data_IF_305390547301
#
_entry.id   IF_305390547301
#
_cell.length_a   1.000
_cell.length_b   1.000
_cell.length_c   1.000
_cell.angle_alpha   90.00
_cell.angle_beta   90.00
_cell.angle_gamma   90.00
#
_symmetry.space_group_name_H-M   'P 1'
#
loop_
_entity.id
_entity.type
_entity.pdbx_description
1 polymer ?
#
# COMPACT_ATOMS: atom_id res chain seq x y z
N UNK A 1 14.20 22.35 8.45
CA UNK A 1 13.47 21.53 8.57
C UNK A 1 14.03 20.69 7.82
N UNK A 2 14.05 19.48 8.24
CA UNK A 2 14.03 18.24 7.11
C UNK A 2 12.27 17.81 7.18
N UNK A 3 12.46 17.29 5.72
CA UNK A 3 11.26 16.86 5.34
C UNK A 3 11.24 15.29 5.42
N UNK A 4 10.38 14.80 5.94
CA UNK A 4 10.39 12.95 5.75
C UNK A 4 9.91 12.61 5.04
N UNK A 5 10.63 11.61 4.02
CA UNK A 5 9.58 11.33 2.90
C UNK A 5 9.06 10.09 3.74
N UNK A 6 7.66 9.70 3.81
CA UNK A 6 6.46 8.97 4.50
C UNK A 6 7.29 7.32 4.12
N UNK A 7 7.26 6.90 5.05
CA UNK A 7 7.08 5.56 4.83
C UNK A 7 7.02 4.42 3.74
N UNK A 8 5.54 4.80 3.89
CA UNK A 8 4.22 4.10 3.27
C UNK A 8 3.58 5.30 2.74
N UNK A 9 2.91 5.96 1.04
CA UNK A 9 2.50 6.72 0.70
C UNK A 9 1.43 6.14 -0.39
N UNK A 10 -0.07 6.26 0.39
CA UNK A 10 -1.02 5.58 -0.60
C UNK A 10 -1.99 7.00 -1.16
N UNK A 11 -2.17 6.50 -2.64
CA UNK A 11 -2.26 7.93 -3.33
C UNK A 11 -3.35 7.38 -4.33
N UNK A 12 -4.85 7.88 -3.86
CA UNK A 12 -5.60 7.61 -4.65
C UNK A 12 -6.43 6.15 -5.00
N UNK A 13 -5.68 5.29 -4.22
CA UNK A 13 -6.07 3.86 -4.13
C UNK A 13 -7.75 3.57 -3.80
N UNK A 14 -7.88 2.68 -4.65
CA UNK A 14 -9.41 1.97 -4.95
C UNK A 14 -9.38 0.47 -5.13
N UNK A 15 -10.42 -0.30 -4.58
CA UNK A 15 -10.13 -1.89 -4.53
C UNK A 15 -11.67 -1.97 -4.95
N UNK A 16 -11.78 -2.93 -5.27
CA UNK A 16 -13.09 -3.48 -6.11
C UNK A 16 -13.12 -5.10 -5.83
N UNK A 17 -14.23 -5.73 -4.98
CA UNK A 17 -14.52 -6.98 -4.92
C UNK A 17 -15.61 -6.90 -5.94
N UNK A 18 -15.84 -7.45 -7.23
CA UNK A 18 -16.81 -7.58 -8.27
C UNK A 18 -17.09 -5.92 -8.39
N UNK A 19 -18.35 -6.04 -8.12
CA UNK A 19 -19.59 -4.63 -7.75
C UNK A 19 -19.25 -3.96 -6.51
N UNK A 20 -18.78 -4.39 -5.71
CA UNK A 20 -18.32 -3.89 -4.67
C UNK A 20 -17.34 -2.81 -4.20
N UNK A 21 -17.73 -1.32 -4.27
CA UNK A 21 -16.36 -0.68 -4.40
C UNK A 21 -15.71 -0.28 -2.63
N UNK A 22 -14.70 -1.33 -2.33
CA UNK A 22 -13.92 -1.41 -0.68
C UNK A 22 -13.75 -0.08 -0.60
N UNK A 23 -12.25 0.13 -1.43
CA UNK A 23 -11.89 1.73 -1.23
C UNK A 23 -12.12 2.31 -2.08
N UNK A 24 -12.01 3.70 -1.76
CA UNK A 24 -12.98 4.56 -2.72
C UNK A 24 -11.96 5.67 -2.50
N UNK A 25 -10.96 5.72 -3.30
CA UNK A 25 -9.67 7.14 -3.33
C UNK A 25 -8.93 7.49 -1.83
N UNK A 26 -8.33 6.07 -1.45
CA UNK A 26 -7.81 6.18 -0.06
C UNK A 26 -6.34 7.40 -0.16
N UNK A 27 -6.17 8.13 0.37
CA UNK A 27 -4.96 9.06 0.24
C UNK A 27 -4.72 8.71 1.96
N UNK A 28 -3.65 8.22 2.02
CA UNK A 28 -2.73 8.08 3.57
C UNK A 28 -1.09 8.01 3.51
N UNK A 29 -0.69 8.61 4.41
CA UNK A 29 0.60 8.93 4.90
C UNK A 29 0.94 7.97 5.98
N UNK A 30 2.19 7.28 5.77
CA UNK A 30 2.54 6.85 7.30
C UNK A 30 4.15 6.89 6.99
N UNK A 31 4.36 8.27 8.58
CA UNK A 31 5.45 7.81 8.70
C UNK A 31 6.59 7.32 9.24
N UNK A 32 7.86 6.79 8.98
CA UNK A 32 8.64 6.54 9.33
C UNK A 32 8.75 6.35 11.10
N UNK A 33 8.64 5.35 11.89
CA UNK A 33 8.66 5.09 13.51
C UNK A 33 7.15 5.93 14.18
N UNK A 34 5.99 5.54 12.92
CA UNK A 34 4.78 6.32 13.42
C UNK A 34 4.34 5.04 13.58
N UNK A 35 2.91 4.97 14.50
CA UNK A 35 2.92 3.92 14.45
C UNK A 35 0.91 3.99 13.83
N UNK A 36 0.32 3.43 12.88
CA UNK A 36 -0.19 3.95 12.34
C UNK A 36 -1.89 2.97 12.98
N UNK A 37 -2.59 3.58 13.48
CA UNK A 37 -3.67 2.96 14.05
C UNK A 37 -5.14 2.98 12.40
N UNK A 38 -5.16 2.31 11.97
CA UNK A 38 -6.08 2.56 10.78
C UNK A 38 -7.36 2.10 11.57
N UNK A 39 -8.04 3.52 11.97
CA UNK A 39 -9.22 3.71 12.97
C UNK A 39 -10.67 2.96 12.04
N UNK A 40 -11.51 2.66 12.17
CA UNK A 40 -12.89 2.83 12.18
C UNK A 40 -13.49 1.06 12.26
N UNK A 41 -15.01 1.34 11.72
CA UNK A 41 -15.99 0.15 12.40
C UNK A 41 -14.84 -0.86 11.38
N UNK A 42 -15.65 -2.28 12.18
CA UNK A 42 -15.36 -3.51 11.31
C UNK A 42 -16.26 -3.40 9.84
N UNK A 43 -15.61 -3.92 9.21
CA UNK A 43 -16.34 -3.46 8.06
C UNK A 43 -15.95 -2.56 6.55
N UNK A 44 -15.22 -1.44 7.26
CA UNK A 44 -14.83 -0.12 6.54
C UNK A 44 -13.73 -0.59 5.57
N UNK A 45 -13.14 -1.21 5.60
CA UNK A 45 -12.17 -1.93 4.12
C UNK A 45 -10.78 -1.48 5.05
N UNK A 46 -10.31 -1.18 6.08
CA UNK A 46 -9.31 -1.25 6.61
C UNK A 46 -8.55 -2.60 6.68
N UNK A 47 -8.98 -3.34 6.98
CA UNK A 47 -8.26 -5.33 6.71
C UNK A 47 -8.12 -4.90 5.00
N UNK A 48 -8.59 -4.48 4.22
CA UNK A 48 -8.35 -4.58 2.24
C UNK A 48 -7.45 -3.93 2.37
N UNK A 49 -7.16 -2.47 3.17
CA UNK A 49 -6.11 -1.69 2.91
C UNK A 49 -4.96 -2.20 3.64
N UNK A 50 -4.87 -2.92 4.76
CA UNK A 50 -3.78 -3.92 5.17
C UNK A 50 -3.49 -4.59 4.42
N UNK A 51 -4.05 -5.50 3.68
CA UNK A 51 -3.70 -6.20 2.61
C UNK A 51 -2.98 -5.79 1.44
N UNK A 52 -3.87 -4.96 0.96
CA UNK A 52 -3.08 -4.13 -0.10
C UNK A 52 -1.90 -3.74 0.15
N UNK A 53 -1.49 -3.62 1.50
CA UNK A 53 -0.45 -2.98 1.58
C UNK A 53 1.09 -3.61 1.60
N UNK A 54 0.02 -4.92 2.52
CA UNK A 54 1.45 -6.54 2.28
C UNK A 54 1.63 -7.15 1.41
N UNK A 55 0.80 -6.57 -0.01
CA UNK A 55 0.81 -7.14 -0.94
C UNK A 55 -0.05 -8.34 -1.22
N UNK A 56 -0.97 -8.32 -0.19
CA UNK A 56 -1.98 -9.89 -0.48
C UNK A 56 -2.68 -9.51 -1.50
N UNK A 57 -3.34 -8.36 -1.63
CA UNK A 57 -4.37 -8.34 -2.32
C UNK A 57 -3.83 -7.00 -3.39
N UNK A 58 -4.14 -7.30 -4.93
CA UNK A 58 -4.06 -6.02 -5.75
C UNK A 58 -4.92 -5.14 -5.82
N UNK A 59 -4.41 -3.97 -5.97
CA UNK A 59 -5.20 -2.68 -5.22
C UNK A 59 -5.84 -2.69 -7.39
N UNK A 60 -7.06 -1.81 -7.22
CA UNK A 60 -7.89 -1.57 -8.79
C UNK A 60 -7.69 -0.39 -9.34
N UNK A 61 -7.03 0.52 -8.64
CA UNK A 61 -6.68 1.74 -9.32
C UNK A 61 -5.54 2.51 -8.05
N UNK A 62 -5.08 3.20 -8.54
CA UNK A 62 -3.83 4.37 -7.74
C UNK A 62 -2.46 3.42 -7.56
N UNK A 63 -1.66 4.06 -6.70
CA UNK A 63 -0.46 4.22 -6.42
C UNK A 63 0.20 3.89 -4.94
N UNK A 64 0.47 2.75 -4.49
CA UNK A 64 1.69 2.56 -3.25
C UNK A 64 2.67 2.57 -3.18
N UNK A 65 3.27 3.62 -2.36
CA UNK A 65 5.02 3.71 -2.38
C UNK A 65 5.43 3.11 -0.67
N UNK A 66 6.28 2.13 -1.06
CA UNK A 66 6.43 2.14 0.48
C UNK A 66 8.67 2.02 0.26
N UNK A 67 8.68 2.83 1.31
CA UNK A 67 10.06 3.36 1.23
C UNK A 67 10.34 4.04 -0.33
N UNK A 68 9.63 4.89 -0.57
CA UNK A 68 10.14 5.34 -1.75
C UNK A 68 9.86 4.59 -3.36
N UNK A 69 8.94 3.33 -3.37
CA UNK A 69 9.42 2.38 -3.95
C UNK A 69 7.97 2.27 -4.20
N UNK A 70 7.42 1.83 -5.49
CA UNK A 70 5.99 1.64 -5.95
C UNK A 70 5.96 0.33 -5.94
N UNK A 71 4.82 -0.01 -5.21
CA UNK A 71 4.67 -1.66 -5.10
C UNK A 71 3.95 -2.00 -6.41
N UNK A 72 4.08 -3.15 -6.90
CA UNK A 72 3.43 -4.19 -7.80
C UNK A 72 3.81 -3.39 -9.45
N UNK A 73 4.00 -2.42 -9.71
CA UNK A 73 4.22 -1.67 -10.57
C UNK A 73 5.65 -1.23 -10.85
N UNK A 74 5.60 -0.65 -12.15
CA UNK A 74 6.46 0.67 -12.78
C UNK A 74 5.99 1.42 -13.49
N UNK A 75 6.03 2.69 -13.19
CA UNK A 75 5.63 3.99 -13.80
C UNK A 75 6.64 4.48 -14.93
N UNK A 76 6.29 4.64 -16.46
CA UNK A 76 6.78 4.87 -17.59
C UNK A 76 7.00 6.67 -17.39
N UNK A 77 7.69 6.96 -18.20
CA UNK A 77 7.85 8.82 -18.40
C UNK A 77 6.35 9.13 -19.11
N UNK A 78 5.17 8.49 -19.48
CA UNK A 78 4.09 9.34 -20.04
C UNK A 78 2.67 9.17 -18.34
N UNK A 79 3.63 8.26 -17.04
CA UNK A 79 2.45 7.85 -16.62
C UNK A 79 1.60 6.83 -16.37
N UNK A 80 1.88 5.70 -17.45
CA UNK A 80 1.54 4.58 -17.25
C UNK A 80 2.17 3.27 -16.55
N UNK A 81 0.97 2.77 -15.58
CA UNK A 81 1.74 1.81 -15.00
C UNK A 81 1.84 0.45 -15.74
N UNK A 82 2.95 -0.15 -15.42
CA UNK A 82 3.27 -1.48 -16.20
C UNK A 82 3.42 -2.52 -15.05
N UNK A 83 2.97 -3.92 -14.82
CA UNK A 83 3.12 -4.81 -13.88
C UNK A 83 4.57 -5.22 -13.84
N UNK A 84 5.39 -5.30 -12.54
CA UNK A 84 6.79 -5.82 -12.12
C UNK A 84 6.92 -7.37 -12.65
N UNK A 85 8.10 -7.75 -12.79
CA UNK A 85 8.14 -8.91 -13.48
C UNK A 85 7.80 -9.91 -11.18
N UNK A 86 7.67 -11.14 -11.83
CA UNK A 86 7.59 -11.64 -10.68
C UNK A 86 8.45 -12.19 -9.08
N UNK A 87 9.57 -11.50 -10.23
CA UNK A 87 10.59 -12.33 -9.18
C UNK A 87 10.88 -10.36 -8.29
N UNK A 88 10.43 -9.60 -9.00
CA UNK A 88 10.51 -8.16 -8.48
C UNK A 88 9.24 -8.25 -7.24
N UNK A 89 8.39 -8.59 -7.70
CA UNK A 89 7.01 -8.42 -7.10
C UNK A 89 7.07 -9.34 -5.25
N UNK A 90 8.33 -10.52 -5.99
CA UNK A 90 8.70 -11.74 -4.48
C UNK A 90 9.58 -11.16 -3.91
N UNK A 91 10.32 -10.00 -4.02
CA UNK A 91 11.26 -9.34 -3.74
C UNK A 91 10.63 -7.81 -2.51
N UNK A 92 9.47 -7.61 -3.44
CA UNK A 92 8.62 -6.39 -2.47
C UNK A 92 8.33 -6.74 -1.48
N UNK A 93 7.45 -8.29 -1.90
CA UNK A 93 6.92 -8.76 -0.82
C UNK A 93 7.53 -9.24 0.45
N UNK A 94 8.54 -9.59 0.22
CA UNK A 94 9.24 -9.78 1.30
C UNK A 94 10.07 -8.86 2.07
N UNK A 95 10.75 -8.04 1.45
CA UNK A 95 10.70 -6.50 1.77
C UNK A 95 9.75 -6.05 2.73
N UNK A 96 8.66 -5.63 2.33
CA UNK A 96 7.35 -4.93 2.63
C UNK A 96 7.22 -5.92 4.07
N UNK A 97 7.09 -7.16 4.30
CA UNK A 97 6.96 -7.84 4.92
C UNK A 97 7.81 -7.77 6.78
N UNK A 98 9.25 -7.74 6.24
CA UNK A 98 10.46 -7.17 7.35
C UNK A 98 9.79 -6.14 7.38
N UNK A 99 9.89 -4.79 7.26
CA UNK A 99 8.68 -2.98 7.19
C UNK A 99 7.37 -3.45 8.19
N UNK A 100 6.77 -4.30 7.69
CA UNK A 100 5.78 -4.01 8.66
C UNK A 100 5.48 -5.12 10.10
N UNK A 101 6.50 -5.57 10.06
CA UNK A 101 6.71 -6.65 11.33
C UNK A 101 7.84 -5.88 11.97
N UNK A 102 8.73 -4.87 11.63
CA UNK A 102 9.26 -3.74 12.45
C UNK A 102 8.54 -3.03 13.20
N UNK A 103 7.15 -2.86 12.32
CA UNK A 103 6.22 -1.37 12.72
C UNK A 103 4.57 -1.62 13.48
N UNK A 104 4.72 -3.30 13.56
CA UNK A 104 3.63 -3.97 13.90
C UNK A 104 2.61 -3.70 13.03
N UNK A 105 2.18 -3.58 11.84
CA UNK A 105 1.16 -3.23 10.73
C UNK A 105 0.47 -4.16 10.30
N UNK A 106 1.24 -5.37 10.95
CA UNK A 106 -0.51 -6.63 10.84
C UNK A 106 -2.11 -6.64 11.09
N UNK A 107 -2.58 -6.99 10.21
CA UNK A 107 -4.01 -7.12 10.60
C UNK A 107 -4.40 -8.31 11.94
N UNK A 108 -4.91 -8.20 12.69
CA UNK A 108 -5.06 -9.10 13.37
C UNK A 108 -6.69 -9.49 13.43
#
# INVERSE_FOLDING_TARGET
>A
MTIETPMVSVRGVHKFFGDLHVLQGIDLDIASGEVCVILGPSGSGKSTLLRCLNMLEDISAGRVFVDGQLLGYREDDKGVLHERHDKEIAAQRSRIGMVFQRFNLFPH
#
